data_IF_046618766282
#
_entry.id   IF_046618766282
#
_cell.length_a   1.000
_cell.length_b   1.000
_cell.length_c   1.000
_cell.angle_alpha   90.00
_cell.angle_beta   90.00
_cell.angle_gamma   90.00
#
_symmetry.space_group_name_H-M   'P 1'
#
loop_
_entity.id
_entity.type
_entity.pdbx_description
1 polymer ?
#
# COMPACT_ATOMS: atom_id res chain seq x y z
N UNK A 1 -10.92 5.43 -5.80
CA UNK A 1 -11.51 5.41 -4.78
C UNK A 1 -11.31 6.58 -3.98
N UNK A 2 -12.60 7.00 -3.18
CA UNK A 2 -12.59 8.27 -2.46
C UNK A 2 -12.26 8.13 -0.90
N UNK A 3 -11.60 8.41 -0.81
CA UNK A 3 -10.91 8.40 1.01
C UNK A 3 -11.68 8.22 1.95
N UNK A 4 -13.03 8.10 1.49
CA UNK A 4 -14.16 7.80 3.09
C UNK A 4 -14.51 6.51 2.77
N UNK A 5 -14.53 6.35 1.36
CA UNK A 5 -14.42 4.77 1.30
C UNK A 5 -13.57 4.02 1.98
N UNK A 6 -12.52 4.45 1.67
CA UNK A 6 -11.46 3.64 1.69
C UNK A 6 -11.33 3.86 4.12
N UNK A 7 -11.42 4.72 4.61
CA UNK A 7 -11.30 5.28 5.49
C UNK A 7 -12.45 4.13 6.30
N UNK A 8 -13.76 4.17 5.71
CA UNK A 8 -15.20 3.18 6.00
C UNK A 8 -14.48 1.24 6.05
N UNK A 9 -13.30 1.16 5.09
CA UNK A 9 -13.45 -0.21 5.01
C UNK A 9 -12.53 -0.59 6.09
N UNK A 10 -10.92 0.23 5.82
CA UNK A 10 -10.01 -0.23 7.20
C UNK A 10 -10.68 -0.21 8.48
N UNK A 11 -11.36 1.11 9.05
CA UNK A 11 -11.86 1.13 10.45
C UNK A 11 -12.56 0.29 10.79
N UNK A 12 -13.00 -1.25 10.12
CA UNK A 12 -14.16 -2.38 9.91
C UNK A 12 -13.08 -3.43 10.09
N UNK A 13 -11.89 -3.74 9.92
CA UNK A 13 -10.96 -4.61 9.26
C UNK A 13 -9.71 -4.69 10.59
N UNK A 14 -9.41 -3.29 11.05
CA UNK A 14 -8.35 -3.08 11.74
C UNK A 14 -8.03 -3.95 13.14
N UNK A 15 -8.95 -5.02 13.89
CA UNK A 15 -8.71 -5.67 14.48
C UNK A 15 -8.43 -7.10 14.61
N UNK A 16 -8.87 -7.26 13.20
CA UNK A 16 -8.58 -8.63 12.64
C UNK A 16 -7.34 -8.89 11.31
N UNK A 17 -6.67 -7.28 11.34
CA UNK A 17 -6.13 -6.69 9.56
C UNK A 17 -4.56 -7.37 10.44
N UNK A 18 -4.31 -7.42 11.25
CA UNK A 18 -2.97 -8.48 11.26
C UNK A 18 -2.89 -9.31 11.40
N UNK A 19 -3.76 -10.13 12.02
CA UNK A 19 -3.54 -11.73 11.69
C UNK A 19 -4.27 -12.36 10.58
N UNK A 20 -4.64 -11.49 9.19
CA UNK A 20 -4.99 -12.19 7.97
C UNK A 20 -3.87 -11.50 7.10
N UNK A 21 -3.55 -10.11 7.38
CA UNK A 21 -2.70 -9.50 6.40
C UNK A 21 -1.12 -10.43 5.65
N UNK A 22 -1.18 -11.34 5.53
CA UNK A 22 0.38 -11.74 5.51
C UNK A 22 0.66 -11.51 4.30
N UNK A 23 0.28 -11.25 3.45
CA UNK A 23 0.47 -10.42 2.08
C UNK A 23 1.44 -9.25 2.29
N UNK A 24 0.08 -8.02 3.03
CA UNK A 24 0.63 -6.86 3.49
C UNK A 24 1.75 -6.96 4.17
N UNK A 25 1.77 -7.92 5.28
CA UNK A 25 2.93 -8.33 6.24
C UNK A 25 4.91 -8.69 5.33
N UNK A 26 4.37 -9.24 4.39
CA UNK A 26 5.67 -9.72 3.09
C UNK A 26 5.76 -8.61 2.37
N UNK A 27 4.84 -8.18 1.88
CA UNK A 27 5.17 -6.68 1.00
C UNK A 27 6.03 -5.40 1.82
N UNK A 28 4.95 -5.26 3.21
CA UNK A 28 5.99 -4.29 4.30
C UNK A 28 7.27 -4.62 3.96
N UNK A 29 7.66 -6.25 4.59
CA UNK A 29 9.25 -6.44 4.90
C UNK A 29 9.68 -6.05 3.63
N UNK A 30 9.42 -6.98 2.82
CA UNK A 30 10.14 -7.28 1.04
C UNK A 30 10.49 -5.75 0.88
N UNK A 31 9.67 -4.90 0.88
CA UNK A 31 9.80 -3.39 0.72
C UNK A 31 10.59 -2.53 1.46
N UNK A 32 11.07 -3.02 3.17
CA UNK A 32 11.80 -2.69 3.85
C UNK A 32 13.00 -3.18 3.59
N UNK A 33 13.45 -4.61 3.44
CA UNK A 33 14.61 -5.05 2.64
C UNK A 33 14.96 -4.34 1.58
N UNK A 34 14.40 -3.84 0.61
CA UNK A 34 15.12 -2.99 -0.84
C UNK A 34 15.31 -1.80 -0.05
N UNK A 35 14.58 -1.14 0.87
CA UNK A 35 14.63 0.98 1.20
C UNK A 35 15.55 0.37 2.41
N UNK A 36 15.97 -0.11 3.22
CA UNK A 36 17.00 -0.26 4.31
C UNK A 36 18.08 0.34 4.09
N UNK A 37 18.94 0.37 3.64
CA UNK A 37 20.20 0.63 2.65
C UNK A 37 20.26 2.09 2.40
N UNK A 38 18.64 2.58 2.06
CA UNK A 38 18.82 4.18 1.42
C UNK A 38 18.18 4.77 2.36
N UNK A 39 18.00 4.18 3.66
CA UNK A 39 16.77 5.49 4.76
C UNK A 39 18.34 5.84 6.35
N UNK A 40 18.47 7.09 6.00
CA UNK A 40 20.05 7.17 6.62
C UNK A 40 19.34 7.24 8.39
N UNK A 41 19.81 6.83 9.41
CA UNK A 41 20.03 7.36 10.94
C UNK A 41 19.61 9.06 10.80
N UNK A 42 18.77 9.41 11.90
CA UNK A 42 18.81 10.61 11.65
C UNK A 42 17.61 11.68 10.94
N UNK A 43 17.11 10.44 9.37
CA UNK A 43 16.81 11.37 8.77
C UNK A 43 15.35 11.40 8.85
N UNK A 44 13.92 12.47 8.64
CA UNK A 44 12.91 12.78 8.23
C UNK A 44 12.15 12.09 7.30
N UNK A 45 11.53 10.67 7.59
CA UNK A 45 10.36 10.08 6.86
C UNK A 45 8.92 10.15 6.93
N UNK A 46 8.52 10.38 6.52
CA UNK A 46 6.71 10.01 6.09
C UNK A 46 6.41 8.98 5.07
N UNK A 47 5.70 8.35 6.10
CA UNK A 47 5.37 6.83 5.86
C UNK A 47 3.65 6.97 5.42
N UNK A 48 2.49 6.67 4.24
CA UNK A 48 1.68 7.31 3.61
C UNK A 48 0.73 5.75 3.58
N UNK A 49 0.24 6.04 4.19
CA UNK A 49 -0.96 4.63 4.37
C UNK A 49 -0.12 3.66 5.67
N UNK A 50 -0.06 4.39 6.45
CA UNK A 50 0.34 3.63 7.59
C UNK A 50 0.03 2.36 8.29
N UNK A 51 -1.15 2.33 7.86
CA UNK A 51 -2.16 1.39 8.70
C UNK A 51 -1.86 1.10 10.22
N UNK A 52 -1.68 -0.39 10.60
CA UNK A 52 -1.18 -1.17 11.78
C UNK A 52 -0.17 -0.96 12.14
N UNK A 53 0.29 0.50 11.28
CA UNK A 53 2.16 0.09 11.47
C UNK A 53 3.35 -1.17 11.11
N UNK A 54 2.37 -1.83 10.39
CA UNK A 54 4.00 -2.95 9.52
C UNK A 54 5.11 -2.75 9.19
N UNK A 55 5.22 -1.42 8.35
CA UNK A 55 6.31 -0.78 7.70
C UNK A 55 6.82 0.42 8.97
N UNK A 56 5.73 0.80 9.69
CA UNK A 56 6.16 1.67 10.72
C UNK A 56 7.12 1.49 11.51
N UNK A 57 6.78 -0.09 12.35
CA UNK A 57 8.17 -1.00 13.09
C UNK A 57 9.48 -0.72 12.76
N UNK A 58 9.68 -1.29 11.08
CA UNK A 58 10.91 -1.29 10.62
C UNK A 58 11.20 0.00 10.65
N UNK A 59 10.78 0.57 9.94
CA UNK A 59 11.45 2.18 10.08
C UNK A 59 11.93 2.81 10.78
N UNK A 60 11.48 2.59 12.13
CA UNK A 60 11.48 3.14 13.61
C UNK A 60 13.09 2.03 13.59
N UNK A 61 13.83 0.93 13.62
CA UNK A 61 14.85 0.06 13.43
C UNK A 61 15.74 1.11 12.66
N UNK A 62 15.03 1.66 11.84
CA UNK A 62 16.31 3.00 10.66
C UNK A 62 17.01 3.84 12.03
N UNK A 63 16.32 4.08 12.91
CA UNK A 63 16.42 5.38 14.10
C UNK A 63 16.43 6.86 13.34
N UNK A 64 15.35 7.08 12.79
CA UNK A 64 14.72 7.81 12.64
C UNK A 64 14.94 9.32 12.90
N UNK A 65 14.89 10.59 12.68
CA UNK A 65 15.42 11.96 13.42
C UNK A 65 13.79 12.10 13.89
N UNK A 66 12.63 12.01 12.33
CA UNK A 66 11.43 12.15 12.32
C UNK A 66 10.65 11.39 11.55
N UNK A 67 9.79 10.51 12.18
CA UNK A 67 8.60 9.49 11.87
C UNK A 67 7.06 10.09 11.40
N UNK A 68 6.78 10.79 10.25
CA UNK A 68 5.20 10.67 10.27
C UNK A 68 4.77 10.03 9.68
N UNK A 69 3.40 9.27 10.23
CA UNK A 69 2.67 8.64 10.34
C UNK A 69 1.25 9.22 9.67
N UNK A 70 1.42 8.81 8.65
CA UNK A 70 -0.41 9.43 7.32
C UNK A 70 -1.04 8.59 7.02
N UNK A 71 -2.12 8.55 7.86
CA UNK A 71 -2.82 7.26 6.96
C UNK A 71 -4.67 8.15 7.54
N UNK A 72 -5.78 8.05 6.48
CA UNK A 72 -6.95 7.61 7.06
C UNK A 72 -7.70 7.54 7.80
N UNK A 73 -7.34 7.04 8.32
CA UNK A 73 -7.68 6.79 10.16
C UNK A 73 -6.13 6.10 10.87
N UNK A 74 -5.94 7.00 11.61
CA UNK A 74 -5.03 6.20 12.67
C UNK A 74 -5.35 5.53 13.78
N UNK A 75 -4.66 4.11 13.08
CA UNK A 75 -5.12 2.99 14.04
C UNK A 75 -4.58 3.36 15.55
N UNK A 76 -5.37 2.04 16.52
CA UNK A 76 -4.42 2.10 17.81
C UNK A 76 -3.16 2.05 18.06
N UNK A 77 -2.63 0.72 17.19
CA UNK A 77 -1.22 0.50 17.22
C UNK A 77 -0.34 1.58 16.21
N UNK A 78 -1.00 2.25 15.21
CA UNK A 78 0.04 3.91 15.40
C UNK A 78 0.05 4.72 16.07
N UNK A 79 -1.44 4.77 16.96
CA UNK A 79 -1.03 5.88 18.05
C UNK A 79 -0.74 5.43 19.11
N UNK A 80 -0.25 4.31 19.12
CA UNK A 80 0.75 3.46 20.70
C UNK A 80 2.05 3.84 20.14
N UNK A 81 2.82 3.83 18.82
CA UNK A 81 4.09 3.75 18.56
C UNK A 81 4.59 5.51 19.04
N UNK A 82 3.41 5.95 18.51
CA UNK A 82 3.33 7.94 18.45
C UNK A 82 3.53 7.74 19.85
N UNK A 83 2.86 7.63 20.95
CA UNK A 83 2.93 7.66 22.31
C UNK A 83 4.10 7.16 23.07
N UNK A 84 4.74 5.83 22.36
CA UNK A 84 6.19 4.89 22.91
C UNK A 84 7.42 6.11 22.64
N UNK A 85 6.78 6.76 21.40
CA UNK A 85 8.14 7.78 20.83
C UNK A 85 7.89 8.49 20.36
N UNK A 86 7.47 9.73 21.58
CA UNK A 86 6.74 10.80 21.27
C UNK A 86 7.45 12.17 20.22
N UNK A 87 8.91 11.88 20.76
CA UNK A 87 10.15 13.28 19.83
C UNK A 87 10.06 12.40 18.50
N UNK A 88 10.11 11.26 18.17
CA UNK A 88 10.13 10.34 16.73
C UNK A 88 9.39 10.46 16.28
N UNK A 89 8.20 10.19 16.94
CA UNK A 89 6.95 9.83 15.85
C UNK A 89 5.77 10.54 15.81
N UNK A 90 4.89 10.84 14.63
CA UNK A 90 3.67 11.80 14.94
C UNK A 90 2.81 11.16 13.51
N UNK A 91 1.54 11.09 14.35
CA UNK A 91 0.19 10.93 13.46
C UNK A 91 0.16 11.42 12.74
N UNK A 92 -0.25 11.68 11.59
CA UNK A 92 -1.18 12.90 10.37
C UNK A 92 -2.36 12.14 9.81
N UNK A 93 -3.31 12.43 10.54
CA UNK A 93 -4.80 12.29 10.11
C UNK A 93 -5.18 12.39 9.23
N UNK A 94 -5.80 12.06 7.87
CA UNK A 94 -5.88 12.40 6.66
C UNK A 94 -5.95 11.76 5.52
N UNK A 95 -6.39 12.27 4.49
CA UNK A 95 -6.20 12.08 2.88
C UNK A 95 -4.61 12.80 2.59
N UNK A 96 -3.46 11.85 2.38
CA UNK A 96 -2.92 12.29 1.83
C UNK A 96 -2.52 13.73 0.74
N UNK A 97 -3.24 13.36 -0.14
CA UNK A 97 -3.76 14.74 -1.24
C UNK A 97 -4.00 15.90 -0.88
N UNK A 98 -4.36 15.51 0.64
CA UNK A 98 -5.34 16.95 1.20
C UNK A 98 -4.55 17.59 2.42
N UNK A 99 -4.36 16.56 3.23
CA UNK A 99 -3.64 16.91 4.80
C UNK A 99 -2.21 17.63 4.29
N UNK A 100 -1.70 18.59 4.88
CA UNK A 100 -0.57 19.77 4.97
C UNK A 100 0.16 18.49 5.28
N UNK A 101 1.54 18.53 4.68
CA UNK A 101 2.58 17.73 5.00
C UNK A 101 3.54 18.71 5.45
N UNK A 102 3.80 18.61 6.75
CA UNK A 102 5.03 19.95 6.87
C UNK A 102 6.48 20.00 6.81
N UNK A 103 7.21 20.69 5.79
CA UNK A 103 8.57 20.66 5.74
C UNK A 103 8.77 19.72 4.45
N UNK A 104 9.79 19.28 4.70
CA UNK A 104 10.73 18.56 3.23
C UNK A 104 11.21 17.38 4.13
N UNK A 105 11.16 15.86 3.51
CA UNK A 105 11.53 14.71 3.90
C UNK A 105 12.50 14.17 2.89
N UNK A 106 13.45 12.90 4.02
CA UNK A 106 14.38 12.34 2.77
C UNK A 106 13.99 11.55 2.22
N UNK A 107 13.40 10.48 2.72
CA UNK A 107 12.18 9.51 2.35
C UNK A 107 10.97 9.74 2.56
N UNK A 108 10.16 9.03 1.66
CA UNK A 108 8.79 8.75 1.50
C UNK A 108 8.37 7.35 1.05
N UNK A 109 7.78 6.97 2.36
CA UNK A 109 7.22 5.10 2.10
C UNK A 109 6.10 5.20 1.97
N UNK A 110 5.77 3.48 1.20
CA UNK A 110 4.54 3.51 1.67
C UNK A 110 3.77 2.25 1.50
N UNK A 111 4.02 1.21 2.35
CA UNK A 111 3.63 -0.12 1.67
C UNK A 111 2.01 -0.56 1.46
N UNK A 112 1.29 -0.89 0.42
CA UNK A 112 0.18 -1.37 0.04
C UNK A 112 -0.98 -0.23 0.03
N UNK A 113 -0.43 0.87 -0.31
CA UNK A 113 -1.41 2.14 0.08
C UNK A 113 -1.72 2.74 -0.96
N UNK A 114 -0.65 2.70 -1.77
CA UNK A 114 -0.68 3.63 -3.71
C UNK A 114 -2.00 3.07 -4.52
N UNK A 115 -2.15 1.65 -4.26
CA UNK A 115 -3.43 1.80 -5.39
C UNK A 115 -4.89 2.19 -4.95
N UNK A 116 -5.10 2.83 -4.06
CA UNK A 116 -5.91 3.35 -3.46
C UNK A 116 -5.98 4.48 -4.21
N UNK A 117 -4.85 5.63 -4.52
CA UNK A 117 -4.95 6.88 -5.01
C UNK A 117 -5.68 6.73 -6.72
N UNK A 118 -6.79 7.51 -6.78
CA UNK A 118 -7.12 7.99 -8.04
C UNK A 118 -6.68 7.92 -9.40
N UNK A 119 -4.94 9.14 -8.67
CA UNK A 119 -3.96 9.50 -9.71
C UNK A 119 -2.85 9.77 -8.59
N UNK A 120 -2.04 8.92 -9.25
CA UNK A 120 -0.93 8.52 -9.60
C UNK A 120 0.37 9.59 -9.66
N UNK A 121 0.07 10.34 -10.54
CA UNK A 121 0.34 11.40 -11.59
C UNK A 121 0.95 12.60 -10.38
N UNK A 122 0.03 13.17 -9.87
CA UNK A 122 -0.82 14.03 -8.73
C UNK A 122 -0.09 13.53 -7.29
N UNK A 123 0.05 12.52 -7.02
CA UNK A 123 1.02 11.82 -5.78
C UNK A 123 2.03 11.65 -5.95
N UNK A 124 3.07 11.59 -6.95
CA UNK A 124 4.18 11.49 -7.40
C UNK A 124 4.65 12.77 -7.37
N UNK A 125 3.94 13.60 -8.29
CA UNK A 125 3.83 15.20 -8.08
C UNK A 125 4.19 15.95 -6.17
N UNK A 126 3.68 15.41 -5.72
CA UNK A 126 3.06 15.92 -4.45
C UNK A 126 4.43 14.73 -3.50
N UNK A 127 4.53 13.65 -3.64
CA UNK A 127 6.02 13.46 -3.04
C UNK A 127 7.35 14.23 -3.58
N UNK A 128 7.05 14.30 -4.83
CA UNK A 128 8.61 15.34 -5.59
C UNK A 128 8.46 16.47 -4.80
N UNK A 129 7.70 17.40 -4.36
CA UNK A 129 7.72 18.60 -3.75
C UNK A 129 8.03 18.48 -2.66
N UNK A 130 8.21 17.47 -2.02
CA UNK A 130 7.98 17.02 -0.41
C UNK A 130 9.46 16.56 -0.11
N UNK A 131 10.43 16.07 -1.26
CA UNK A 131 11.32 15.10 -1.03
C UNK A 131 12.49 16.31 -1.30
N UNK A 132 13.53 15.94 -0.31
CA UNK A 132 14.67 16.77 -0.17
C UNK A 132 15.42 16.36 -1.77
N UNK A 133 16.55 17.15 -2.24
CA UNK A 133 16.72 16.90 -3.57
C UNK A 133 17.05 16.00 -3.92
N UNK A 134 17.78 14.85 -3.50
CA UNK A 134 17.73 13.28 -4.03
C UNK A 134 17.23 12.36 -2.62
N UNK A 135 15.89 12.76 -2.44
CA UNK A 135 15.04 11.92 -1.62
C UNK A 135 14.76 10.78 -2.33
N UNK A 136 14.29 9.66 -1.29
CA UNK A 136 13.82 8.71 -1.69
C UNK A 136 12.51 8.80 -2.01
N UNK A 137 11.71 7.94 -2.44
CA UNK A 137 10.52 7.45 -3.07
C UNK A 137 10.50 5.92 -2.80
N UNK A 138 9.82 5.46 -1.74
CA UNK A 138 10.29 3.75 -1.66
C UNK A 138 8.44 3.45 -1.84
N UNK A 139 7.79 2.51 -2.55
CA UNK A 139 6.91 2.29 -2.42
C UNK A 139 5.98 0.70 -3.03
N UNK A 140 5.51 -0.08 -2.15
CA UNK A 140 4.71 -1.48 -2.77
C UNK A 140 3.68 -0.68 -2.71
N UNK A 141 2.81 -1.65 -4.45
CA UNK A 141 1.98 -1.36 -4.67
C UNK A 141 1.31 -2.83 -5.24
N UNK A 142 0.32 -2.78 -6.24
CA UNK A 142 0.01 -4.36 -6.80
C UNK A 142 -0.27 -4.06 -8.62
N UNK A 143 -0.53 -4.92 -9.53
CA UNK A 143 0.09 -4.85 -10.71
C UNK A 143 -1.07 -5.71 -11.61
N UNK A 144 -1.29 -5.06 -12.72
CA UNK A 144 -2.90 -5.71 -13.30
C UNK A 144 -2.76 -7.30 -12.75
N UNK A 145 -3.87 -8.16 -13.00
CA UNK A 145 -3.36 -10.08 -12.16
C UNK A 145 -3.83 -10.05 -11.09
N UNK A 146 -3.54 -8.53 -10.13
CA UNK A 146 -3.99 -9.26 -8.77
C UNK A 146 -5.68 -9.28 -8.47
N UNK A 147 -5.89 -10.32 -7.57
CA UNK A 147 -6.82 -11.06 -7.21
C UNK A 147 -7.84 -11.17 -8.71
N UNK A 148 -7.25 -11.53 -9.68
CA UNK A 148 -7.64 -11.81 -10.58
C UNK A 148 -8.87 -13.09 -10.71
N UNK A 149 -8.94 -14.22 -9.67
CA UNK A 149 -10.08 -14.87 -9.88
C UNK A 149 -11.23 -14.56 -9.22
N UNK A 150 -11.24 -13.50 -8.19
CA UNK A 150 -12.45 -12.76 -7.92
C UNK A 150 -12.70 -11.75 -8.88
N UNK A 151 -11.83 -11.19 -9.30
CA UNK A 151 -11.88 -10.13 -10.59
C UNK A 151 -12.95 -10.40 -11.27
N UNK A 152 -13.03 -11.53 -12.00
CA UNK A 152 -13.18 -12.03 -13.20
C UNK A 152 -13.88 -12.82 -13.23
N UNK A 153 -14.87 -13.32 -11.81
CA UNK A 153 -16.20 -14.27 -11.06
C UNK A 153 -17.34 -12.44 -11.15
N UNK A 154 -16.85 -11.65 -10.33
CA UNK A 154 -17.44 -10.43 -9.45
C UNK A 154 -17.45 -9.58 -10.80
N UNK A 155 -16.86 -9.42 -11.67
CA UNK A 155 -16.77 -8.26 -12.63
C UNK A 155 -16.09 -6.88 -11.67
N UNK A 156 -15.49 -7.07 -9.88
CA UNK A 156 -14.87 -6.08 -9.29
C UNK A 156 -13.93 -6.14 -8.77
N UNK A 157 -13.21 -4.59 -9.14
CA UNK A 157 -11.62 -4.64 -8.46
C UNK A 157 -11.24 -3.10 -8.90
N UNK A 158 -9.81 -3.19 -8.13
CA UNK A 158 -9.43 -1.88 -8.97
C UNK A 158 -8.48 -2.22 -9.78
N UNK A 159 -8.39 -0.82 -10.61
CA UNK A 159 -7.50 -0.54 -11.50
C UNK A 159 -5.77 -0.60 -11.01
N UNK A 160 -5.21 -1.55 -11.65
CA UNK A 160 -3.50 -1.22 -11.26
C UNK A 160 -2.81 -0.63 -12.56
N UNK A 161 -2.11 0.14 -12.09
CA UNK A 161 -0.66 0.42 -13.02
C UNK A 161 -0.21 -0.35 -13.31
N UNK A 162 0.19 -0.67 -14.57
CA UNK A 162 1.22 -1.75 -14.71
C UNK A 162 2.81 -0.84 -14.83
N UNK A 163 4.01 -2.18 -15.03
CA UNK A 163 5.35 -1.73 -14.56
C UNK A 163 4.96 -0.33 -15.75
N UNK A 164 5.07 -0.31 -16.97
CA UNK A 164 5.31 0.41 -17.64
C UNK A 164 4.35 1.83 -17.65
N UNK A 165 3.08 1.75 -17.10
CA UNK A 165 2.41 3.39 -16.90
C UNK A 165 3.47 3.75 -15.36
N UNK A 166 3.39 2.78 -14.55
CA UNK A 166 3.98 3.16 -13.44
C UNK A 166 5.64 3.95 -13.89
N UNK A 167 6.55 3.35 -15.08
CA UNK A 167 7.80 3.95 -15.50
C UNK A 167 7.27 5.47 -15.93
N UNK A 168 6.31 5.96 -17.03
CA UNK A 168 5.95 6.56 -17.59
C UNK A 168 5.90 7.73 -16.47
N UNK A 169 5.02 7.33 -15.58
CA UNK A 169 4.52 8.28 -14.50
C UNK A 169 5.98 8.93 -13.78
N UNK A 170 6.44 8.02 -13.24
CA UNK A 170 7.82 8.10 -12.26
C UNK A 170 8.79 9.28 -13.07
N UNK A 171 8.50 9.12 -14.50
CA UNK A 171 9.64 9.78 -15.26
C UNK A 171 10.31 11.05 -15.08
N UNK A 172 9.16 11.62 -14.86
CA UNK A 172 8.83 13.32 -15.03
C UNK A 172 9.87 14.05 -13.52
N UNK A 173 9.86 13.20 -13.08
CA UNK A 173 10.53 13.55 -11.26
C UNK A 173 11.45 12.69 -10.62
N UNK A 174 11.33 11.44 -11.04
CA UNK A 174 12.17 10.36 -10.35
C UNK A 174 12.94 9.69 -11.60
N UNK A 175 13.88 9.43 -11.02
CA UNK A 175 15.12 7.98 -11.54
C UNK A 175 14.93 6.92 -10.86
N UNK A 176 14.37 5.59 -11.34
CA UNK A 176 14.27 4.68 -11.22
C UNK A 176 15.49 4.04 -10.33
N UNK A 177 15.30 3.82 -8.93
CA UNK A 177 16.63 2.31 -8.68
C UNK A 177 16.47 1.26 -8.66
N UNK A 178 14.97 1.23 -8.01
CA UNK A 178 14.89 -0.44 -8.50
C UNK A 178 13.36 -0.59 -8.61
N UNK A 179 13.06 -1.96 -9.32
CA UNK A 179 11.54 -2.11 -9.60
C UNK A 179 11.21 -3.82 -10.01
N UNK A 180 10.82 -4.33 -9.28
CA UNK A 180 10.97 -5.87 -8.47
C UNK A 180 9.30 -5.87 -8.64
N UNK A 181 8.42 -7.40 -9.59
CA UNK A 181 7.39 -7.75 -9.92
C UNK A 181 7.55 -8.97 -9.08
N UNK A 182 6.14 -9.18 -8.33
CA UNK A 182 6.16 -10.83 -7.33
C UNK A 182 4.64 -11.62 -8.22
N UNK A 183 5.09 -12.37 -8.02
CA UNK A 183 3.55 -13.48 -7.81
C UNK A 183 3.51 -14.40 -7.14
N UNK A 184 2.43 -13.97 -5.83
CA UNK A 184 2.46 -14.52 -4.53
C UNK A 184 1.25 -15.25 -4.70
N UNK A 185 1.09 -16.81 -4.91
CA UNK A 185 0.15 -17.21 -4.75
C UNK A 185 -0.62 -18.17 -3.18
N UNK A 186 -1.92 -17.46 -2.85
CA UNK A 186 -2.27 -18.31 -1.63
C UNK A 186 -3.54 -19.50 -1.73
N UNK A 187 -3.59 -19.91 -0.58
CA UNK A 187 -4.26 -21.37 -0.92
C UNK A 187 -5.13 -21.41 0.22
N UNK A 188 -6.76 -21.69 -0.14
CA UNK A 188 -7.57 -21.33 0.80
C UNK A 188 -8.17 -22.86 1.10
N UNK A 189 -8.98 -23.16 1.79
CA UNK A 189 -9.84 -24.54 2.08
C UNK A 189 -11.29 -24.25 0.94
N UNK A 190 -11.70 -23.17 0.91
CA UNK A 190 -12.93 -23.44 0.10
C UNK A 190 -13.11 -21.96 -0.13
N UNK A 191 -13.95 -21.35 -1.84
CA UNK A 191 -13.87 -20.48 -1.89
C UNK A 191 -14.26 -19.05 -1.39
N UNK A 192 -15.18 -19.43 -0.21
CA UNK A 192 -15.80 -19.04 1.30
C UNK A 192 -14.59 -18.09 1.38
N UNK A 193 -13.74 -19.17 1.92
CA UNK A 193 -12.58 -18.74 3.02
C UNK A 193 -11.59 -17.21 2.04
N UNK A 194 -12.07 -17.29 0.92
CA UNK A 194 -11.55 -16.51 0.03
C UNK A 194 -11.89 -14.98 -0.07
N UNK A 195 -13.41 -15.00 0.25
CA UNK A 195 -14.12 -14.16 0.62
C UNK A 195 -13.75 -13.35 2.00
N UNK A 196 -14.29 -14.42 3.16
CA UNK A 196 -13.83 -13.73 4.24
C UNK A 196 -12.46 -13.24 4.72
N UNK A 197 -11.00 -13.56 3.94
CA UNK A 197 -9.78 -13.37 4.01
C UNK A 197 -9.96 -11.55 3.45
N UNK A 198 -10.51 -11.84 2.44
CA UNK A 198 -10.52 -10.04 1.68
C UNK A 198 -11.50 -9.45 2.33
N UNK A 199 -12.68 -10.10 2.82
CA UNK A 199 -13.43 -8.84 3.81
C UNK A 199 -12.47 -8.19 5.11
N UNK A 200 -11.45 -9.61 5.53
CA UNK A 200 -10.76 -9.31 6.91
C UNK A 200 -9.74 -8.34 6.25
N UNK A 201 -8.97 -8.06 5.33
CA UNK A 201 -7.68 -7.63 4.80
C UNK A 201 -8.43 -6.27 4.22
N UNK A 202 -9.95 -5.83 4.24
CA UNK A 202 -10.26 -4.29 3.94
C UNK A 202 -9.97 -4.46 2.50
N UNK A 203 -9.11 -5.03 1.62
CA UNK A 203 -9.03 -5.15 0.14
C UNK A 203 -9.97 -5.27 -0.98
N UNK A 204 -11.35 -5.09 -0.41
CA UNK A 204 -12.33 -5.54 -0.83
C UNK A 204 -13.11 -4.20 -1.46
N UNK A 205 -13.01 -4.47 -3.21
CA UNK A 205 -14.33 -3.86 -3.96
C UNK A 205 -15.25 -4.41 -3.51
N UNK A 206 -15.61 -5.79 -3.30
CA UNK A 206 -16.84 -6.97 -3.18
C UNK A 206 -17.63 -6.17 -2.37
N UNK A 207 -17.40 -5.20 -1.75
CA UNK A 207 -19.38 -4.59 -0.88
C UNK A 207 -20.03 -3.83 -1.78
N UNK A 208 -19.80 -4.37 -3.14
CA UNK A 208 -20.41 -3.21 -4.23
C UNK A 208 -21.69 -4.07 -4.67
N UNK A 209 -21.09 -5.66 -4.80
CA UNK A 209 -21.55 -6.24 -4.78
C UNK A 209 -22.75 -7.26 -4.11
N UNK A 210 -24.06 -6.67 -4.34
CA UNK A 210 -25.35 -7.51 -3.95
C UNK A 210 -25.32 -8.68 -3.29
N UNK A 211 -24.84 -9.77 -2.66
CA UNK A 211 -24.58 -10.84 -2.30
C UNK A 211 -26.09 -11.22 -2.26
N UNK A 212 -26.86 -12.22 -2.96
CA UNK A 212 -27.80 -13.20 -2.79
C UNK A 212 -27.54 -14.65 -2.62
N UNK A 213 -28.65 -15.29 -2.54
CA UNK A 213 -27.96 -16.87 -2.32
C UNK A 213 -27.59 -17.44 -3.22
N UNK A 214 -28.66 -17.16 -4.86
CA UNK A 214 -27.90 -17.42 -5.66
C UNK A 214 -26.67 -16.85 -6.45
N UNK A 215 -26.20 -15.78 -6.69
CA UNK A 215 -25.19 -15.31 -7.31
C UNK A 215 -24.14 -15.92 -5.63
N UNK A 216 -24.22 -16.16 -4.42
CA UNK A 216 -22.96 -16.71 -3.87
C UNK A 216 -22.83 -18.15 -4.42
N UNK A 217 -23.99 -18.87 -4.48
CA UNK A 217 -23.60 -20.08 -5.05
C UNK A 217 -23.27 -20.53 -6.22
N UNK A 218 -23.60 -19.74 -7.43
CA UNK A 218 -22.61 -19.56 -8.51
C UNK A 218 -20.99 -19.10 -8.49
N UNK A 219 -20.99 -18.66 -7.37
CA UNK A 219 -19.65 -17.92 -7.41
C UNK A 219 -18.57 -18.58 -6.70
N UNK A 220 -19.55 -19.51 -5.84
CA UNK A 220 -18.71 -20.80 -4.96
C UNK A 220 -18.32 -22.37 -5.98
N UNK A 221 -19.43 -22.52 -6.74
CA UNK A 221 -18.98 -23.06 -7.68
C UNK A 221 -18.18 -22.70 -8.89
N UNK A 222 -18.31 -21.82 -9.40
CA UNK A 222 -17.63 -21.33 -10.59
C UNK A 222 -15.91 -20.66 -10.16
N UNK A 223 -15.98 -20.49 -8.72
CA UNK A 223 -14.62 -20.63 -8.27
C UNK A 223 -13.68 -21.60 -8.34
N UNK A 224 -14.75 -22.63 -7.71
CA UNK A 224 -13.78 -24.07 -7.63
C UNK A 224 -13.38 -24.76 -8.58
N UNK A 225 -14.57 -24.75 -9.72
CA UNK A 225 -14.08 -25.03 -10.97
C UNK A 225 -12.98 -24.43 -12.03
N UNK A 226 -12.68 -23.04 -11.24
CA UNK A 226 -11.85 -22.60 -12.57
C UNK A 226 -10.26 -22.79 -12.01
N UNK A 227 -10.78 -22.58 -10.15
CA UNK A 227 -9.04 -21.99 -9.61
C UNK A 227 -9.44 -22.84 -8.49
N UNK A 228 -9.79 -24.57 -8.53
CA UNK A 228 -9.10 -25.35 -7.33
C UNK A 228 -7.60 -25.59 -7.94
N UNK A 229 -7.16 -25.89 -6.54
CA UNK A 229 -5.60 -26.41 -6.19
C UNK A 229 -5.24 -27.44 -5.61
N UNK A 230 -5.14 -28.85 -5.94
CA UNK A 230 -5.19 -29.86 -4.83
C UNK A 230 -6.62 -29.75 -4.34
N UNK A 231 -6.55 -29.68 -2.46
CA UNK A 231 -7.69 -30.07 -2.16
C UNK A 231 -8.55 -28.50 -1.56
N UNK A 232 -8.48 -27.53 -2.25
CA UNK A 232 -8.88 -25.91 -1.92
C UNK A 232 -8.62 -25.10 -3.44
N UNK A 233 -8.44 -23.98 -2.70
CA UNK A 233 -8.57 -22.86 -4.32
C UNK A 233 -7.66 -22.22 -3.87
N UNK A 234 -7.13 -21.57 -5.10
CA UNK A 234 -6.27 -20.20 -4.75
C UNK A 234 -6.39 -18.95 -5.50
N UNK A 235 -5.64 -18.14 -4.29
CA UNK A 235 -6.28 -16.82 -4.48
C UNK A 235 -4.65 -16.26 -4.98
N UNK A 236 -4.55 -15.28 -6.25
CA UNK A 236 -3.29 -14.67 -6.98
C UNK A 236 -3.15 -13.40 -6.07
N UNK A 237 -1.75 -13.07 -5.76
CA UNK A 237 -1.55 -11.64 -5.69
C UNK A 237 -0.11 -11.06 -6.46
N UNK A 238 -0.32 -9.83 -6.78
CA UNK A 238 0.64 -9.19 -8.29
C UNK A 238 1.50 -8.27 -7.49
N UNK A 239 2.30 -8.21 -6.37
CA UNK A 239 3.00 -7.06 -5.84
C UNK A 239 3.98 -6.39 -6.53
N UNK A 240 4.36 -5.33 -6.41
CA UNK A 240 5.15 -4.66 -7.07
C UNK A 240 5.97 -3.86 -6.02
N UNK A 241 7.21 -3.72 -6.03
CA UNK A 241 8.20 -2.65 -4.76
C UNK A 241 8.92 -1.47 -5.83
N UNK A 242 8.78 -0.32 -5.70
CA UNK A 242 9.40 0.43 -6.44
C UNK A 242 10.44 1.63 -5.73
N UNK A 243 12.07 1.25 -5.69
CA UNK A 243 12.60 2.51 -4.70
C UNK A 243 13.12 3.82 -5.82
N UNK A 244 12.85 4.88 -5.76
CA UNK A 244 13.32 5.79 -6.65
C UNK A 244 13.53 7.12 -6.03
N UNK A 245 15.09 7.84 -6.73
CA UNK A 245 15.29 8.79 -6.03
C UNK A 245 14.91 9.84 -7.06
N UNK A 246 14.62 11.26 -6.46
CA UNK A 246 14.20 12.34 -7.10
C UNK A 246 15.59 12.85 -7.94
N UNK A 247 14.84 13.45 -9.04
CA UNK A 247 15.73 13.55 -10.18
C UNK A 247 15.96 15.13 -9.29
N UNK A 248 16.89 15.67 -9.61
CA UNK A 248 17.09 17.45 -9.01
C UNK A 248 16.35 17.94 -10.51
N UNK A 249 15.88 18.40 -10.61
CA UNK A 249 15.23 19.37 -11.41
C UNK A 249 15.89 20.87 -10.99
N UNK A 250 17.23 21.28 -11.72
CA UNK A 250 18.01 22.21 -11.26
C UNK A 250 16.79 23.55 -11.98
N UNK A 251 15.95 24.28 -11.67
CA UNK A 251 15.59 25.60 -11.23
C UNK A 251 16.78 26.37 -10.77
N UNK A 252 17.58 26.78 -10.56
CA UNK A 252 18.22 27.66 -10.15
C UNK A 252 17.42 29.08 -9.50
N UNK A 253 17.86 28.94 -8.35
CA UNK A 253 18.00 30.76 -8.06
C UNK A 253 18.54 31.72 -8.79
N UNK A 254 17.81 32.11 -10.24
CA UNK A 254 17.77 33.30 -10.81
C UNK A 254 17.38 34.25 -9.97
N UNK A 255 18.19 35.41 -9.44
CA UNK A 255 18.01 36.63 -9.31
C UNK A 255 17.16 36.69 -8.23
#
# INVERSE_FOLDING_TARGET
MDAATVKARFSRAVTTYDAQAGVQRTAAARLWELAAAHVRPGARVLEIGAGTGLLSRRLLAAQPGRLVLNDVCTSPQAALLAREHPQTVACLEGDAMRVVWDGTYDSIVSASAFQWFPDLSALFARCARHLAGDGLLAFSSFLPGNLQEVTRLTGVGLRYADTGELRRLLAPTFSILHMEEETAVRHFAAPRDVLLHLRETGVTGIRTTVWNTRRYAAFVRDYAALYGDGDGVRLTYRPVYVLARKTWTGQGNGQ
#
